data_IF_215982771099
#
_entry.id   IF_215982771099
#
_cell.length_a   1.000
_cell.length_b   1.000
_cell.length_c   1.000
_cell.angle_alpha   90.00
_cell.angle_beta   90.00
_cell.angle_gamma   90.00
#
_symmetry.space_group_name_H-M   'P 1'
#
loop_
_entity.id
_entity.type
_entity.pdbx_description
1 polymer ?
#
# COMPACT_ATOMS: atom_id res chain seq x y z
N UNK A 1 -28.22 5.75 10.08
CA UNK A 1 -26.95 4.87 9.40
C UNK A 1 -26.08 5.83 8.85
N UNK A 2 -24.97 6.49 8.90
CA UNK A 2 -24.10 7.19 8.19
C UNK A 2 -23.92 6.20 6.56
N UNK A 3 -24.42 6.66 5.15
CA UNK A 3 -24.12 5.91 4.29
C UNK A 3 -22.35 5.37 3.84
N UNK A 4 -22.58 4.29 3.57
CA UNK A 4 -21.29 3.69 3.05
C UNK A 4 -20.27 4.25 2.14
N UNK A 5 -19.80 5.56 2.49
CA UNK A 5 -18.97 5.80 1.83
C UNK A 5 -18.06 5.18 1.12
N UNK A 6 -17.68 4.87 0.00
CA UNK A 6 -17.02 3.89 -0.69
C UNK A 6 -15.57 4.10 -0.55
N UNK A 7 -15.15 3.07 0.45
CA UNK A 7 -14.01 2.90 1.48
C UNK A 7 -12.74 2.80 0.35
N UNK A 8 -13.11 2.37 -0.43
CA UNK A 8 -11.54 2.70 -2.19
C UNK A 8 -11.43 3.83 -2.34
N UNK A 9 -12.20 5.24 -1.93
CA UNK A 9 -12.13 6.25 -2.26
C UNK A 9 -12.70 7.44 -0.86
N UNK A 10 -12.40 7.06 -0.09
CA UNK A 10 -12.79 8.20 1.14
C UNK A 10 -12.46 9.60 0.88
N UNK A 11 -11.99 10.16 -0.16
CA UNK A 11 -12.32 11.32 -0.48
C UNK A 11 -12.66 11.51 -2.49
N UNK A 12 -13.34 10.77 -2.43
CA UNK A 12 -13.13 10.69 -4.03
C UNK A 12 -11.98 10.58 -4.76
N UNK A 13 -12.33 10.55 -6.35
CA UNK A 13 -11.25 10.09 -7.13
C UNK A 13 -10.54 11.40 -7.77
N UNK A 14 -9.18 11.65 -8.30
CA UNK A 14 -8.55 12.03 -8.65
C UNK A 14 -9.76 12.75 -10.07
N UNK A 15 -9.30 13.96 -10.17
CA UNK A 15 -9.71 14.25 -11.76
C UNK A 15 -8.85 14.53 -12.62
N UNK A 16 -8.27 14.28 -13.74
CA UNK A 16 -7.82 14.23 -14.46
C UNK A 16 -7.49 15.73 -15.63
N UNK A 17 -7.04 16.14 -16.34
CA UNK A 17 -7.00 17.16 -17.34
C UNK A 17 -7.73 18.42 -16.70
N UNK A 18 -7.58 18.56 -15.23
CA UNK A 18 -7.62 19.97 -14.95
C UNK A 18 -6.25 20.78 -15.17
N UNK A 19 -6.61 22.51 -15.29
CA UNK A 19 -5.63 23.09 -15.20
C UNK A 19 -5.40 23.68 -14.07
N UNK A 20 -3.79 23.59 -13.47
CA UNK A 20 -3.89 24.17 -12.13
C UNK A 20 -3.20 25.51 -12.48
N UNK A 21 -3.54 26.37 -11.68
CA UNK A 21 -3.05 27.84 -11.49
C UNK A 21 -1.41 27.30 -10.55
N UNK A 22 -0.53 28.59 -10.33
CA UNK A 22 0.43 28.27 -9.82
C UNK A 22 -0.05 28.42 -8.13
N UNK A 23 -0.99 29.29 -7.78
CA UNK A 23 -1.80 28.94 -6.66
C UNK A 23 -2.28 27.89 -6.07
N UNK A 24 -2.94 26.84 -6.65
CA UNK A 24 -3.61 25.84 -6.60
C UNK A 24 -2.28 24.99 -6.79
N UNK A 25 -1.21 24.90 -7.47
CA UNK A 25 0.07 24.25 -7.58
C UNK A 25 0.82 24.33 -5.56
N UNK A 26 1.05 25.84 -5.57
CA UNK A 26 1.57 26.12 -4.54
C UNK A 26 0.55 25.57 -2.72
N UNK A 27 -0.83 25.33 -3.10
CA UNK A 27 -1.68 24.82 -1.95
C UNK A 27 -1.33 23.01 -1.90
N UNK A 28 -0.84 22.67 -3.28
CA UNK A 28 -0.95 21.36 -3.28
C UNK A 28 0.59 20.62 -3.04
N UNK A 29 1.33 21.57 -2.99
CA UNK A 29 2.61 21.25 -2.45
C UNK A 29 2.82 21.51 -0.62
N UNK A 30 1.69 22.18 -0.06
CA UNK A 30 1.59 22.09 0.99
C UNK A 30 1.03 20.96 1.60
N UNK A 31 -0.12 20.70 0.65
CA UNK A 31 -1.02 19.07 0.73
C UNK A 31 0.24 18.03 0.59
N UNK A 32 1.48 18.31 0.32
CA UNK A 32 2.45 16.90 0.28
C UNK A 32 3.38 17.23 1.62
N UNK A 33 3.83 18.60 2.09
CA UNK A 33 4.32 18.90 3.00
C UNK A 33 3.97 18.40 4.20
N UNK A 34 2.64 18.81 4.21
CA UNK A 34 1.92 18.18 5.43
C UNK A 34 2.17 16.79 6.27
N UNK A 35 2.13 16.41 4.85
CA UNK A 35 1.51 14.15 4.97
C UNK A 35 2.54 13.37 6.22
N UNK A 36 3.62 14.02 6.55
CA UNK A 36 4.79 12.70 7.37
C UNK A 36 4.29 12.87 8.65
N UNK A 37 3.88 14.78 8.79
CA UNK A 37 3.43 15.54 10.27
C UNK A 37 2.16 14.63 10.79
N UNK A 38 1.04 14.64 9.89
CA UNK A 38 -0.01 14.08 10.19
C UNK A 38 -0.15 12.35 9.93
N UNK A 39 0.80 11.55 9.21
CA UNK A 39 0.94 10.27 9.50
C UNK A 39 1.38 10.19 10.58
N UNK A 40 2.37 10.58 11.33
CA UNK A 40 3.02 10.80 13.08
C UNK A 40 1.93 10.62 13.71
N UNK A 41 0.97 12.06 13.70
CA UNK A 41 -0.23 12.19 14.76
C UNK A 41 -0.94 11.05 14.77
N UNK A 42 -1.34 10.32 13.23
CA UNK A 42 -2.62 9.04 13.38
C UNK A 42 -1.98 7.97 13.73
N UNK A 43 -0.56 7.93 13.39
CA UNK A 43 0.24 6.22 14.14
C UNK A 43 0.62 6.44 15.59
N UNK A 44 0.46 7.37 16.30
CA UNK A 44 0.56 7.82 17.66
C UNK A 44 -0.59 7.38 18.18
N UNK A 45 -1.96 7.51 17.81
CA UNK A 45 -3.01 7.16 18.10
C UNK A 45 -3.36 5.77 17.86
N UNK A 46 -2.97 4.82 17.18
CA UNK A 46 -2.55 3.51 16.58
C UNK A 46 -2.65 3.01 18.33
N UNK A 47 -3.96 2.06 18.55
CA UNK A 47 -3.39 0.91 19.75
C UNK A 47 -2.87 -0.39 18.97
N UNK A 48 -2.15 -0.77 19.93
CA UNK A 48 -1.37 -2.37 19.44
C UNK A 48 -2.16 -3.38 18.45
N UNK A 49 -1.38 -3.65 17.55
CA UNK A 49 -2.06 -4.06 16.43
C UNK A 49 -3.12 -3.57 15.18
N UNK A 50 -3.27 -2.62 15.33
CA UNK A 50 -3.95 -1.83 14.57
C UNK A 50 -3.49 -1.71 13.23
N UNK A 51 -1.98 -1.15 13.10
CA UNK A 51 -1.31 -1.13 12.07
C UNK A 51 -1.41 -2.29 11.05
N UNK A 52 -1.50 -3.48 11.82
CA UNK A 52 -1.68 -4.84 10.64
C UNK A 52 -3.48 -4.99 10.50
N UNK A 53 -4.26 -4.00 10.81
CA UNK A 53 -5.73 -4.12 10.26
C UNK A 53 -5.61 -3.56 8.80
N UNK A 54 -6.60 -4.20 8.10
CA UNK A 54 -6.60 -4.00 6.70
C UNK A 54 -7.84 -2.94 6.83
N UNK A 55 -7.97 -1.58 5.70
CA UNK A 55 -8.48 -0.62 5.87
C UNK A 55 -10.13 -1.01 4.95
N UNK A 56 -10.00 -2.11 4.71
CA UNK A 56 -11.05 -2.39 4.15
C UNK A 56 -10.64 -3.56 3.61
N UNK A 57 -12.30 -4.66 3.45
CA UNK A 57 -12.39 -5.83 3.44
C UNK A 57 -11.08 -6.33 1.92
N UNK A 58 -9.98 -7.14 1.78
CA UNK A 58 -9.16 -7.39 0.58
C UNK A 58 -8.21 -6.00 0.50
N UNK A 59 -8.17 -5.34 1.42
CA UNK A 59 -7.49 -4.12 1.14
C UNK A 59 -6.17 -4.35 1.31
N UNK A 60 -5.34 -3.60 1.43
CA UNK A 60 -4.21 -3.44 2.21
C UNK A 60 -3.96 -3.11 4.03
N UNK A 61 -3.13 -3.49 4.40
CA UNK A 61 -3.09 -2.84 5.83
C UNK A 61 -2.70 -1.64 6.00
N UNK A 62 -2.65 -1.14 7.43
CA UNK A 62 -2.12 0.34 7.35
C UNK A 62 -0.83 0.72 7.34
N UNK A 63 0.04 -0.40 8.02
CA UNK A 63 1.37 -0.51 7.15
C UNK A 63 1.78 -0.64 6.44
N UNK A 64 1.11 -1.34 5.31
CA UNK A 64 1.54 -1.37 4.20
C UNK A 64 0.68 -0.11 3.16
N UNK A 65 0.47 0.32 3.06
CA UNK A 65 0.02 1.49 2.86
C UNK A 65 0.89 2.79 3.45
N UNK A 66 1.30 2.85 4.54
CA UNK A 66 2.53 3.69 5.01
C UNK A 66 3.85 3.21 4.46
N UNK A 67 4.31 2.68 4.25
CA UNK A 67 5.12 2.11 3.02
C UNK A 67 4.94 1.91 1.70
N UNK A 68 3.51 1.48 1.14
CA UNK A 68 3.31 2.49 -0.05
C UNK A 68 3.85 3.75 -0.63
N UNK A 69 3.43 4.77 0.55
CA UNK A 69 3.02 6.08 0.76
C UNK A 69 5.15 6.49 0.58
N UNK A 70 5.75 5.98 1.68
CA UNK A 70 7.50 6.07 0.87
C UNK A 70 7.57 5.33 -0.36
N UNK A 71 7.40 4.38 -1.01
CA UNK A 71 7.97 3.82 -2.25
C UNK A 71 7.44 4.46 -3.39
N UNK A 72 5.88 5.05 -3.22
CA UNK A 72 5.42 5.83 -4.35
C UNK A 72 6.26 7.03 -4.72
N UNK A 73 6.25 7.69 -3.34
CA UNK A 73 6.69 9.10 -3.57
C UNK A 73 7.96 9.23 -3.50
N UNK A 74 9.30 8.30 -3.41
CA UNK A 74 10.51 7.95 -3.62
C UNK A 74 10.69 8.11 -5.52
N UNK A 75 9.67 7.49 -5.97
CA UNK A 75 9.33 6.90 -7.30
C UNK A 75 8.80 8.72 -8.10
N UNK A 76 8.29 9.31 -7.26
CA UNK A 76 8.04 10.45 -7.61
C UNK A 76 8.69 11.46 -7.71
N UNK A 77 9.69 11.60 -6.95
CA UNK A 77 10.38 12.60 -6.40
C UNK A 77 12.18 12.41 -7.43
N UNK A 78 12.08 10.99 -7.93
CA UNK A 78 12.70 10.25 -9.21
C UNK A 78 12.47 10.92 -10.87
N UNK A 79 10.87 10.88 -10.84
CA UNK A 79 10.25 11.18 -12.33
C UNK A 79 10.43 12.75 -12.29
N UNK A 80 9.73 13.46 -10.56
CA UNK A 80 10.20 14.36 -10.73
C UNK A 80 11.51 15.58 -11.36
N UNK A 81 12.64 14.86 -10.74
CA UNK A 81 13.83 15.32 -11.11
C UNK A 81 14.10 15.08 -12.67
N UNK A 82 13.59 13.81 -13.60
CA UNK A 82 14.13 13.42 -14.71
C UNK A 82 12.91 14.53 -15.57
N UNK A 83 11.84 14.32 -15.26
CA UNK A 83 11.27 15.65 -16.06
C UNK A 83 11.49 17.19 -15.98
N UNK A 84 11.92 17.32 -15.34
CA UNK A 84 12.37 18.82 -15.40
C UNK A 84 13.78 19.20 -16.04
N UNK A 85 14.79 18.01 -15.71
CA UNK A 85 16.17 17.70 -16.47
C UNK A 85 16.02 17.41 -17.97
N UNK A 86 14.69 16.11 -18.36
CA UNK A 86 14.89 15.61 -19.81
C UNK A 86 13.88 16.26 -20.61
N UNK A 87 14.15 15.77 -21.48
CA UNK A 87 13.03 16.27 -22.78
C UNK A 87 11.28 14.82 -22.50
N UNK A 88 10.60 15.32 -21.91
CA UNK A 88 9.15 14.36 -21.66
C UNK A 88 9.91 12.80 -21.74
N UNK A 89 10.69 12.56 -20.54
CA UNK A 89 11.38 10.84 -20.41
C UNK A 89 10.34 9.97 -20.26
N UNK A 90 10.48 8.76 -20.74
CA UNK A 90 9.57 8.04 -20.57
C UNK A 90 10.19 7.30 -19.06
N UNK A 91 8.88 7.22 -18.08
CA UNK A 91 9.02 6.74 -17.10
C UNK A 91 9.23 5.07 -16.59
N UNK A 92 9.71 4.73 -15.40
CA UNK A 92 9.46 3.48 -14.97
C UNK A 92 8.53 3.11 -14.59
N UNK A 93 7.31 2.30 -15.02
CA UNK A 93 6.64 2.00 -13.82
C UNK A 93 7.39 0.81 -12.59
N UNK A 94 6.07 0.62 -12.04
CA UNK A 94 6.69 -0.34 -10.77
C UNK A 94 5.64 -1.51 -10.37
N UNK A 95 5.57 -2.16 -9.94
CA UNK A 95 4.32 -2.93 -9.68
C UNK A 95 3.91 -2.76 -7.94
N UNK A 96 3.36 -1.89 -7.84
CA UNK A 96 2.54 -1.27 -6.10
C UNK A 96 2.52 -2.51 -5.48
N UNK A 97 1.27 -3.23 -6.20
CA UNK A 97 0.81 -4.39 -4.98
C UNK A 97 1.89 -5.22 -4.59
N UNK A 98 2.61 -5.75 -5.91
CA UNK A 98 3.55 -6.73 -5.99
C UNK A 98 4.56 -6.26 -4.24
N UNK A 99 5.12 -5.06 -4.06
CA UNK A 99 5.81 -4.37 -3.16
C UNK A 99 5.50 -3.98 -2.22
N UNK A 100 4.08 -3.97 -2.12
CA UNK A 100 3.25 -4.02 -1.01
C UNK A 100 3.36 -5.43 -0.75
N UNK A 101 3.46 -6.91 -0.80
CA UNK A 101 3.54 -7.98 -0.46
C UNK A 101 4.95 -8.55 -0.22
N UNK A 102 6.11 -7.37 -0.07
CA UNK A 102 7.27 -7.70 0.57
C UNK A 102 7.13 -7.72 1.92
N UNK A 103 8.35 -8.80 2.18
CA UNK A 103 8.23 -9.03 3.47
C UNK A 103 8.56 -7.75 4.77
N UNK A 104 9.54 -6.83 3.98
CA UNK A 104 9.41 -5.36 4.69
C UNK A 104 8.12 -4.84 4.49
N UNK A 105 7.80 -4.58 3.32
CA UNK A 105 6.21 -3.77 3.45
C UNK A 105 5.35 -4.68 4.37
N UNK A 106 4.96 -5.63 4.72
CA UNK A 106 3.87 -6.50 5.24
C UNK A 106 4.16 -6.29 6.90
N UNK A 107 5.99 -6.74 7.46
CA UNK A 107 5.99 -6.69 8.80
C UNK A 107 6.99 -5.44 9.47
N UNK A 108 7.53 -4.52 8.42
CA UNK A 108 8.75 -3.68 8.34
C UNK A 108 8.18 -2.30 9.46
N UNK A 109 8.83 -1.41 10.56
CA UNK A 109 8.55 -0.71 10.59
C UNK A 109 7.61 0.54 9.82
N UNK A 110 6.96 0.88 10.55
CA UNK A 110 5.85 2.29 9.87
C UNK A 110 7.16 3.34 10.10
N UNK A 111 7.02 3.42 11.36
CA UNK A 111 8.42 4.31 11.99
C UNK A 111 9.08 4.88 10.99
N UNK A 112 10.00 3.84 10.45
CA UNK A 112 11.28 3.76 9.49
C UNK A 112 10.30 4.75 8.00
N UNK A 113 9.41 4.38 7.32
CA UNK A 113 8.96 4.73 6.39
C UNK A 113 8.10 6.32 6.59
N UNK A 114 7.79 6.24 7.91
CA UNK A 114 7.23 7.75 7.99
C UNK A 114 8.54 8.69 8.27
N UNK A 115 9.53 8.70 8.85
CA UNK A 115 10.65 9.39 9.15
C UNK A 115 11.72 9.13 7.38
N UNK A 116 11.36 8.18 6.38
CA UNK A 116 12.09 8.53 5.23
C UNK A 116 10.99 9.26 4.67
N UNK A 117 9.53 9.12 4.59
CA UNK A 117 8.72 10.21 3.92
C UNK A 117 9.21 12.10 4.29
N UNK A 118 9.54 11.91 5.76
CA UNK A 118 9.57 13.42 5.99
C UNK A 118 10.65 13.84 5.33
N UNK A 119 11.77 13.23 5.52
CA UNK A 119 13.46 13.27 4.95
C UNK A 119 13.12 13.82 3.30
N UNK A 120 12.46 13.02 2.76
CA UNK A 120 11.99 12.44 1.44
C UNK A 120 11.64 14.53 0.79
N UNK A 121 10.48 14.45 1.90
CA UNK A 121 9.33 15.39 1.15
C UNK A 121 9.86 16.79 1.77
N UNK A 122 10.69 16.98 2.66
CA UNK A 122 11.95 18.24 3.13
C UNK A 122 12.35 18.70 1.34
N UNK A 123 12.88 17.56 0.98
CA UNK A 123 13.90 18.02 -0.46
C UNK A 123 13.17 17.89 -1.44
N UNK A 124 12.25 17.14 -1.37
CA UNK A 124 11.05 17.26 -2.61
C UNK A 124 10.13 18.65 -2.37
N UNK A 125 9.52 19.30 -1.93
CA UNK A 125 9.47 20.34 -1.20
C UNK A 125 10.36 21.75 -1.55
N UNK A 126 11.03 21.80 -1.43
CA UNK A 126 12.18 22.54 -1.94
C UNK A 126 12.53 22.40 -2.79
N UNK A 127 12.76 21.56 -3.92
CA UNK A 127 12.36 20.77 -5.05
C UNK A 127 11.57 21.79 -5.78
N UNK A 128 9.94 21.45 -5.32
CA UNK A 128 9.47 21.73 -6.22
C UNK A 128 8.76 23.89 -5.88
N UNK A 129 9.39 24.07 -4.83
CA UNK A 129 9.43 25.86 -4.71
C UNK A 129 9.93 25.70 -5.52
N UNK A 130 11.47 25.48 -5.98
CA UNK A 130 12.37 26.13 -6.55
C UNK A 130 11.93 26.29 -8.21
N UNK A 131 10.82 25.60 -8.98
CA UNK A 131 10.44 25.40 -10.04
C UNK A 131 9.98 26.85 -10.82
N UNK A 132 10.33 27.18 -12.04
CA UNK A 132 9.31 28.30 -12.40
C UNK A 132 8.49 27.80 -12.79
N UNK A 133 7.48 28.43 -13.48
CA UNK A 133 6.11 28.22 -14.12
C UNK A 133 6.72 27.26 -15.28
N UNK A 134 7.40 27.43 -16.83
CA UNK A 134 7.57 26.88 -17.54
C UNK A 134 8.29 25.50 -16.79
N UNK A 135 9.32 25.24 -16.19
CA UNK A 135 9.19 24.08 -15.04
C UNK A 135 8.45 23.17 -15.24
N UNK A 136 6.57 23.50 -14.59
CA UNK A 136 6.04 23.52 -13.96
C UNK A 136 5.11 22.51 -15.01
N UNK A 137 5.27 22.97 -16.81
CA UNK A 137 4.83 22.73 -17.92
C UNK A 137 5.42 21.41 -18.28
N UNK A 138 6.56 21.45 -17.99
CA UNK A 138 7.61 20.04 -17.90
C UNK A 138 6.70 18.68 -17.95
N UNK A 139 7.01 17.83 -18.19
CA UNK A 139 6.75 16.43 -17.89
C UNK A 139 6.93 15.08 -18.36
N UNK A 140 6.97 14.22 -18.14
CA UNK A 140 7.28 12.63 -18.36
C UNK A 140 6.12 12.15 -19.27
N UNK A 141 6.30 11.15 -19.87
CA UNK A 141 5.72 9.88 -20.58
C UNK A 141 5.93 8.90 -20.00
N UNK A 142 4.43 8.43 -19.28
CA UNK A 142 3.43 7.62 -18.26
C UNK A 142 3.14 6.55 -19.78
N UNK A 143 4.20 5.21 -19.61
CA UNK A 143 3.98 4.09 -20.98
C UNK A 143 2.78 3.52 -20.37
N UNK A 144 2.25 3.29 -19.55
CA UNK A 144 1.21 2.59 -18.61
C UNK A 144 -0.12 3.40 -19.25
N UNK A 145 -0.26 4.32 -19.01
CA UNK A 145 -1.36 5.57 -19.41
C UNK A 145 -1.23 6.05 -21.11
N UNK A 146 -0.22 5.33 -21.51
CA UNK A 146 0.18 6.65 -22.72
C UNK A 146 0.09 8.23 -22.61
N UNK A 147 0.38 8.94 -21.95
CA UNK A 147 -0.04 10.16 -21.70
C UNK A 147 1.57 10.73 -20.75
N UNK A 148 1.79 12.09 -21.79
CA UNK A 148 2.53 13.15 -21.08
C UNK A 148 1.61 13.59 -19.40
N UNK A 149 2.53 13.38 -18.37
CA UNK A 149 1.82 14.25 -17.35
C UNK A 149 2.85 15.23 -16.74
N UNK A 150 2.24 15.78 -17.15
CA UNK A 150 2.58 18.07 -16.61
C UNK A 150 3.66 17.89 -15.04
N UNK A 151 4.32 18.04 -14.74
CA UNK A 151 4.88 18.50 -13.02
C UNK A 151 3.64 19.63 -12.40
N UNK A 152 2.82 20.44 -12.77
CA UNK A 152 1.78 20.42 -11.80
C UNK A 152 0.28 19.39 -12.12
N UNK A 153 0.42 19.25 -13.26
CA UNK A 153 -1.09 17.67 -12.68
C UNK A 153 -0.44 17.22 -11.84
N UNK A 154 1.28 16.55 -11.95
CA UNK A 154 1.36 15.14 -10.94
C UNK A 154 1.43 15.95 -9.86
N UNK A 155 2.13 17.16 -9.19
CA UNK A 155 1.82 17.81 -7.79
C UNK A 155 0.48 17.68 -7.34
N UNK A 156 -0.71 18.00 -8.43
CA UNK A 156 -2.06 17.83 -7.76
C UNK A 156 -1.90 16.16 -7.82
N UNK A 157 -2.14 15.67 -8.17
CA UNK A 157 -1.81 14.00 -8.07
C UNK A 157 -1.51 13.51 -6.95
N UNK A 158 -0.37 13.87 -6.47
CA UNK A 158 0.35 13.67 -5.37
C UNK A 158 0.01 14.10 -4.35
N UNK A 159 -0.30 15.33 -4.31
CA UNK A 159 -1.45 15.98 -3.29
C UNK A 159 -2.64 15.43 -2.80
N UNK A 160 -3.28 14.72 -3.59
CA UNK A 160 -4.39 14.08 -3.70
C UNK A 160 -4.09 12.69 -3.38
N UNK A 161 -3.08 12.23 -3.59
CA UNK A 161 -2.57 10.63 -3.01
C UNK A 161 -2.19 10.96 -1.64
N UNK A 162 -1.40 11.77 -1.09
CA UNK A 162 -1.08 11.75 0.04
C UNK A 162 -2.73 11.99 0.90
N UNK A 163 -3.12 12.60 0.60
CA UNK A 163 -4.71 12.80 1.33
C UNK A 163 -5.43 11.68 1.25
N UNK A 164 -5.08 10.71 0.28
CA UNK A 164 -6.34 9.79 0.22
C UNK A 164 -5.62 8.35 0.95
N UNK A 165 -4.59 8.31 0.93
CA UNK A 165 -4.03 7.41 1.64
C UNK A 165 -3.92 7.90 3.26
N UNK A 166 -3.73 8.97 3.69
CA UNK A 166 -4.10 9.39 4.83
C UNK A 166 -4.92 9.19 5.40
N UNK A 167 -6.35 9.52 4.60
CA UNK A 167 -7.66 9.24 4.89
C UNK A 167 -7.81 7.41 5.34
N UNK A 168 -7.44 6.54 4.45
CA UNK A 168 -7.29 5.17 4.64
C UNK A 168 -6.73 4.65 5.85
N UNK A 169 -5.56 5.31 6.14
CA UNK A 169 -5.24 5.48 7.41
C UNK A 169 -5.78 5.70 8.56
N UNK A 170 -6.69 6.95 8.41
CA UNK A 170 -7.56 7.29 9.59
C UNK A 170 -8.60 6.67 9.25
N UNK A 171 -9.20 5.70 8.35
CA UNK A 171 -10.27 4.67 8.92
C UNK A 171 -9.78 3.29 9.91
N UNK A 172 -8.82 3.45 9.90
CA UNK A 172 -8.06 2.35 11.17
C UNK A 172 -7.92 2.52 12.08
N UNK A 173 -7.17 4.46 11.93
CA UNK A 173 -7.54 4.82 13.41
C UNK A 173 -8.75 5.06 14.48
N UNK A 174 -9.54 5.32 13.46
CA UNK A 174 -10.93 5.58 13.76
C UNK A 174 -11.79 4.46 14.67
N UNK A 175 -11.08 3.38 14.36
CA UNK A 175 -12.18 2.18 14.47
C UNK A 175 -13.05 1.43 13.34
N UNK A 176 -13.20 2.10 12.09
CA UNK A 176 -13.57 2.45 11.19
C UNK A 176 -12.68 1.27 10.07
N UNK A 177 -12.29 -0.05 10.59
CA UNK A 177 -11.21 -1.16 9.84
C UNK A 177 -12.36 -2.09 9.97
N UNK A 178 -12.34 -2.98 8.51
CA UNK A 178 -12.89 -4.22 8.86
C UNK A 178 -12.41 -5.09 9.79
N UNK A 179 -12.86 -5.80 10.23
CA UNK A 179 -12.77 -7.14 10.99
C UNK A 179 -12.12 -8.53 10.50
N UNK A 180 -11.15 -8.92 10.37
CA UNK A 180 -11.12 -10.40 9.71
C UNK A 180 -12.68 -11.07 10.29
N UNK A 181 -13.51 -11.50 9.35
CA UNK A 181 -13.80 -12.77 10.37
C UNK A 181 -13.40 -13.73 10.73
N UNK A 182 -13.91 -14.19 12.14
CA UNK A 182 -12.60 -15.03 12.50
C UNK A 182 -14.02 -16.37 11.94
N UNK A 183 -13.16 -17.32 11.68
CA UNK A 183 -13.70 -18.73 10.86
C UNK A 183 -14.51 -18.96 12.15
N UNK A 184 -16.08 -18.99 12.01
CA UNK A 184 -16.75 -19.42 13.60
C UNK A 184 -17.33 -20.84 13.09
N UNK A 185 -16.18 -21.64 13.09
CA UNK A 185 -15.83 -23.16 13.02
C UNK A 185 -16.56 -23.34 14.87
N UNK A 186 -17.33 -23.10 15.48
CA UNK A 186 -18.06 -23.60 16.47
C UNK A 186 -19.68 -23.35 16.99
N UNK A 187 -20.69 -24.29 15.76
CA UNK A 187 -21.49 -24.32 16.66
C UNK A 187 -22.29 -25.90 15.36
N UNK A 188 -22.04 -26.80 15.70
CA UNK A 188 -22.95 -27.44 15.69
C UNK A 188 -22.78 -29.14 16.13
N UNK A 189 -22.91 -29.45 17.64
CA UNK A 189 -22.93 -30.46 18.53
C UNK A 189 -24.31 -30.83 19.37
N UNK A 190 -25.78 -30.96 18.49
CA UNK A 190 -26.23 -32.53 18.93
C UNK A 190 -27.34 -32.90 18.20
N UNK A 191 -27.35 -33.64 17.98
CA UNK A 191 -28.53 -34.68 18.00
C UNK A 191 -28.08 -36.13 17.10
N UNK A 192 -27.44 -37.04 17.53
CA UNK A 192 -28.17 -38.35 17.40
C UNK A 192 -27.55 -39.58 17.69
N UNK A 193 -27.66 -39.99 18.93
CA UNK A 193 -27.08 -41.43 19.33
C UNK A 193 -27.44 -42.77 18.37
N UNK A 194 -26.05 -43.59 18.53
CA UNK A 194 -26.15 -45.20 18.32
C UNK A 194 -26.04 -45.34 16.85
N UNK A 195 -25.31 -46.33 16.67
CA UNK A 195 -25.14 -47.27 15.86
C UNK A 195 -23.77 -48.08 16.09
N UNK A 196 -23.87 -49.54 16.54
CA UNK A 196 -22.55 -50.40 16.63
C UNK A 196 -21.67 -50.21 16.25
N UNK A 197 -20.09 -50.61 16.38
CA UNK A 197 -19.16 -50.48 15.62
C UNK A 197 -19.17 -52.15 15.45
N UNK A 198 -18.38 -52.28 14.16
CA UNK A 198 -17.86 -52.94 13.07
C UNK A 198 -16.48 -53.06 13.61
N UNK A 199 -15.65 -54.38 13.29
CA UNK A 199 -14.51 -55.42 13.84
C UNK A 199 -12.98 -54.56 12.96
N UNK A 200 -12.23 -54.96 13.74
CA UNK A 200 -10.86 -54.64 13.45
C UNK A 200 -10.40 -55.53 12.60
N UNK A 201 -9.79 -55.38 11.41
CA UNK A 201 -8.45 -56.21 11.13
C UNK A 201 -7.63 -56.90 11.75
N UNK A 202 -7.60 -57.93 11.83
CA UNK A 202 -5.84 -58.33 12.56
C UNK A 202 -4.83 -58.55 11.49
N UNK A 203 -3.77 -57.72 12.69
CA UNK A 203 -2.14 -57.90 12.10
C UNK A 203 -1.84 -59.97 11.67
N UNK A 204 -0.85 -59.20 10.50
CA UNK A 204 -0.04 -60.08 10.28
C UNK A 204 1.46 -59.80 9.72
N UNK A 205 2.25 -60.06 10.29
CA UNK A 205 4.03 -59.96 10.25
C UNK A 205 5.17 -61.52 10.52
N UNK A 206 5.55 -61.54 9.96
CA UNK A 206 6.76 -60.91 9.04
C UNK A 206 7.31 -62.08 8.42
N UNK A 207 7.76 -62.07 7.06
CA UNK A 207 9.12 -63.04 6.29
C UNK A 207 9.94 -61.82 5.76
N UNK A 208 11.03 -61.92 6.10
CA UNK A 208 12.17 -60.94 5.62
C UNK A 208 12.16 -61.44 3.80
N UNK A 209 13.48 -60.93 3.20
CA UNK A 209 14.82 -60.96 3.69
C UNK A 209 15.79 -59.84 2.59
N UNK A 210 16.51 -59.06 3.22
CA UNK A 210 17.77 -58.36 2.88
C UNK A 210 18.38 -57.34 1.66
N UNK A 211 18.91 -56.81 1.49
CA UNK A 211 19.17 -55.52 0.40
C UNK A 211 20.29 -55.51 -0.57
N UNK A 212 19.83 -54.86 -1.92
CA UNK A 212 20.57 -54.39 -2.65
C UNK A 212 21.02 -53.14 -2.94
N UNK A 213 22.47 -52.82 -2.53
CA UNK A 213 23.17 -51.31 -2.32
C UNK A 213 22.94 -51.20 -4.53
N UNK A 214 23.35 -49.94 -4.44
CA UNK A 214 23.93 -49.72 -5.96
C UNK A 214 23.57 -48.22 -6.20
N UNK A 215 25.00 -46.99 -5.65
CA UNK A 215 25.41 -46.13 -6.31
C UNK A 215 24.78 -44.89 -7.25
N UNK A 216 24.84 -43.74 -6.86
CA UNK A 216 25.24 -42.36 -7.69
C UNK A 216 26.47 -42.51 -8.15
N UNK A 217 27.07 -41.70 -9.11
CA UNK A 217 25.89 -40.88 -10.07
C UNK A 217 26.85 -40.55 -11.38
N UNK A 218 26.14 -39.95 -11.83
CA UNK A 218 26.90 -38.32 -12.81
C UNK A 218 26.15 -37.28 -12.95
#
# INVERSE_FOLDING_TARGET
MKEVTDRRFPIGRFEYNKNYTLDDTRKQIKDIARLPKELKKLVKKLKDGALDKPYRQGGWTARQVIHHLADSHMNAYIRFKLAATETAPIIKPYEEKLWAETEDAKHGSAKTSIKLLAALHDRWVDFMISLSEDDLDKGYFHPATKRTVALREAIALYAWHANHHLAHVKLVADGNFEKKKSDDKKKDRKTKSAAKPAPAPKAAAPAGDKPKRGRRPS
#
